data_IF_079237885401
#
_entry.id   IF_079237885401
#
_cell.length_a   1.000
_cell.length_b   1.000
_cell.length_c   1.000
_cell.angle_alpha   90.00
_cell.angle_beta   90.00
_cell.angle_gamma   90.00
#
_symmetry.space_group_name_H-M   'P 1'
#
loop_
_entity.id
_entity.type
_entity.pdbx_description
1 polymer ?
#
# COMPACT_ATOMS: atom_id res chain seq x y z
N UNK A 1 18.23 7.98 9.28
CA UNK A 1 18.75 6.94 9.56
C UNK A 1 17.37 6.10 9.76
N UNK A 2 17.72 4.66 9.09
CA UNK A 2 17.07 3.87 8.89
C UNK A 2 16.14 3.51 9.97
N UNK A 3 14.88 3.29 10.41
CA UNK A 3 14.39 3.60 11.67
C UNK A 3 14.68 1.69 12.15
N UNK A 4 15.14 1.70 13.04
CA UNK A 4 15.76 -0.03 13.66
C UNK A 4 14.36 -1.07 14.12
N UNK A 5 14.59 -2.05 12.74
CA UNK A 5 13.70 -2.88 12.61
C UNK A 5 13.34 -3.33 13.79
N UNK A 6 11.99 -3.08 14.73
CA UNK A 6 11.86 -3.76 15.79
C UNK A 6 12.09 -5.23 16.13
N UNK A 7 12.53 -5.29 17.24
CA UNK A 7 12.99 -6.78 17.44
C UNK A 7 11.91 -8.05 17.74
N UNK A 8 10.81 -7.89 17.46
CA UNK A 8 9.45 -8.69 17.12
C UNK A 8 9.07 -8.63 16.13
N UNK A 9 9.85 -7.69 15.01
CA UNK A 9 9.29 -7.96 13.35
C UNK A 9 9.81 -8.95 12.39
N UNK A 10 8.83 -9.64 11.87
CA UNK A 10 9.26 -11.08 11.09
C UNK A 10 8.55 -10.83 10.02
N UNK A 11 8.95 -10.47 8.34
CA UNK A 11 8.20 -10.95 7.43
C UNK A 11 7.30 -12.15 7.93
N UNK A 12 5.88 -11.80 7.57
CA UNK A 12 4.82 -13.09 7.86
C UNK A 12 4.83 -14.17 6.25
N UNK A 13 4.09 -15.32 6.33
CA UNK A 13 4.31 -16.59 5.02
C UNK A 13 2.36 -16.46 5.26
N UNK A 14 2.47 -17.43 3.88
CA UNK A 14 1.04 -18.06 3.50
C UNK A 14 1.21 -18.92 4.96
N UNK A 15 2.18 -19.47 5.42
CA UNK A 15 1.95 -20.47 6.56
C UNK A 15 1.79 -19.70 8.01
N UNK A 16 2.23 -18.89 8.26
CA UNK A 16 2.57 -18.18 9.81
C UNK A 16 1.62 -17.11 9.80
N UNK A 17 0.96 -16.59 8.76
CA UNK A 17 -0.43 -15.24 8.78
C UNK A 17 -1.21 -15.94 9.74
N UNK A 18 -2.08 -16.98 9.10
CA UNK A 18 -2.73 -17.29 9.92
C UNK A 18 -3.09 -17.43 12.02
N UNK A 19 -2.40 -17.41 12.36
CA UNK A 19 -1.45 -18.42 13.58
C UNK A 19 -1.39 -16.48 14.16
N UNK A 20 -0.48 -15.84 12.86
CA UNK A 20 -0.27 -14.06 13.89
C UNK A 20 -1.56 -13.27 14.19
N UNK A 21 -2.69 -13.54 12.69
CA UNK A 21 -4.01 -12.98 12.57
C UNK A 21 -4.82 -13.61 13.77
N UNK A 22 -4.61 -14.49 14.41
CA UNK A 22 -6.00 -15.20 14.93
C UNK A 22 -6.05 -15.06 16.52
N UNK A 23 -5.21 -14.10 17.47
CA UNK A 23 -5.26 -13.46 18.94
C UNK A 23 -5.10 -11.77 17.97
N UNK A 24 -5.33 -11.49 17.10
CA UNK A 24 -5.64 -10.09 17.02
C UNK A 24 -6.73 -9.52 16.40
N UNK A 25 -7.44 -10.51 15.43
CA UNK A 25 -9.21 -10.10 14.50
C UNK A 25 -9.95 -9.71 15.52
N UNK A 26 -10.74 -8.53 15.49
CA UNK A 26 -11.92 -7.71 15.65
C UNK A 26 -12.99 -8.94 15.08
N UNK A 27 -14.37 -8.84 15.67
CA UNK A 27 -15.56 -9.27 14.87
C UNK A 27 -15.76 -9.25 13.53
N UNK A 28 -15.23 -7.78 13.29
CA UNK A 28 -15.62 -7.12 12.05
C UNK A 28 -14.74 -7.49 10.92
N UNK A 29 -14.07 -8.20 11.14
CA UNK A 29 -12.61 -8.63 10.02
C UNK A 29 -12.12 -10.11 10.48
N UNK A 30 -13.24 -10.98 11.15
CA UNK A 30 -12.83 -12.05 10.98
C UNK A 30 -13.01 -12.99 10.33
N UNK A 31 -12.02 -14.03 9.31
CA UNK A 31 -12.36 -14.30 8.32
C UNK A 31 -13.75 -15.56 8.71
N UNK A 32 -13.68 -15.91 9.90
CA UNK A 32 -14.56 -17.42 10.08
C UNK A 32 -14.11 -18.78 9.84
N UNK A 33 -14.24 -19.46 10.53
CA UNK A 33 -13.58 -20.73 10.42
C UNK A 33 -12.20 -20.95 11.51
N UNK A 34 -11.60 -21.91 11.51
CA UNK A 34 -10.10 -21.73 12.52
C UNK A 34 -9.01 -21.49 11.60
N UNK A 35 -8.14 -20.62 11.87
CA UNK A 35 -7.18 -19.88 11.26
C UNK A 35 -6.23 -21.20 10.53
N UNK A 36 -6.32 -23.06 10.55
CA UNK A 36 -5.59 -23.45 9.82
C UNK A 36 -6.16 -23.96 8.53
N UNK A 37 -8.28 -23.43 8.74
CA UNK A 37 -8.49 -23.87 7.31
C UNK A 37 -8.46 -22.97 6.62
N UNK A 38 -8.01 -21.68 6.92
CA UNK A 38 -8.24 -20.31 6.18
C UNK A 38 -7.01 -20.54 4.85
N UNK A 39 -7.67 -20.20 3.34
CA UNK A 39 -6.61 -20.21 2.67
C UNK A 39 -5.80 -19.10 2.87
N UNK A 40 -4.87 -19.01 2.22
CA UNK A 40 -3.81 -17.58 2.23
C UNK A 40 -2.81 -17.54 0.88
N UNK A 41 -3.19 -16.34 0.43
CA UNK A 41 -2.29 -16.02 -1.06
C UNK A 41 -1.90 -14.90 -0.87
N UNK A 42 -0.66 -14.76 -1.38
CA UNK A 42 0.79 -13.80 -1.34
C UNK A 42 0.40 -13.77 -3.06
N UNK A 43 -0.25 -12.09 -3.13
CA UNK A 43 -0.90 -11.80 -4.36
C UNK A 43 -0.47 -10.52 -4.90
N UNK A 44 0.95 -9.81 -4.48
CA UNK A 44 1.61 -8.48 -4.68
C UNK A 44 2.03 -8.56 -5.73
N UNK A 45 1.55 -7.68 -6.99
CA UNK A 45 1.99 -7.28 -8.07
C UNK A 45 2.65 -5.88 -7.79
N UNK A 46 2.70 -5.42 -6.94
CA UNK A 46 3.85 -4.66 -6.17
C UNK A 46 4.89 -4.30 -5.99
N UNK A 47 5.52 -3.05 -6.09
CA UNK A 47 7.14 -2.73 -6.06
C UNK A 47 7.86 -3.08 -4.54
N UNK A 48 7.00 -2.83 -3.57
CA UNK A 48 7.34 -2.24 -2.50
C UNK A 48 6.84 -3.24 -0.99
N UNK A 49 5.86 -3.83 -1.33
CA UNK A 49 5.19 -4.24 -0.38
C UNK A 49 4.50 -5.51 -0.53
N UNK A 50 4.57 -6.80 0.73
CA UNK A 50 3.62 -7.84 0.87
C UNK A 50 2.58 -7.85 0.73
N UNK A 51 0.96 -8.56 -0.34
CA UNK A 51 -0.01 -8.57 -0.01
C UNK A 51 -0.78 -9.70 -0.04
N UNK A 52 -1.42 -10.08 0.93
CA UNK A 52 -2.01 -11.56 1.18
C UNK A 52 -3.69 -10.96 1.22
N UNK A 53 -4.21 -12.79 0.08
CA UNK A 53 -5.65 -12.47 0.27
C UNK A 53 -5.82 -13.67 1.62
N UNK A 54 -6.94 -13.45 2.34
CA UNK A 54 -6.99 -14.63 3.30
C UNK A 54 -7.90 -15.08 3.24
N UNK A 55 -8.52 -16.02 2.78
CA UNK A 55 -10.06 -16.69 2.57
C UNK A 55 -10.24 -16.77 4.08
N UNK A 56 -11.44 -17.08 4.37
CA UNK A 56 -12.28 -17.61 5.67
C UNK A 56 -13.63 -18.28 5.08
N UNK A 57 -14.05 -19.26 6.12
CA UNK A 57 -15.75 -18.91 5.59
C UNK A 57 -16.63 -18.65 5.49
N UNK A 58 -16.28 -17.30 6.16
CA UNK A 58 -17.99 -16.07 5.87
C UNK A 58 -17.34 -14.82 5.38
N UNK A 59 -15.89 -14.83 5.48
CA UNK A 59 -15.08 -13.47 4.55
C UNK A 59 -14.04 -13.51 3.94
N UNK A 60 -13.40 -12.95 3.07
CA UNK A 60 -12.50 -12.38 2.54
C UNK A 60 -11.23 -11.42 3.30
N UNK A 61 -10.22 -11.20 3.92
CA UNK A 61 -10.02 -9.84 4.16
C UNK A 61 -8.63 -9.72 3.04
N UNK A 62 -8.07 -8.85 3.00
CA UNK A 62 -6.17 -8.52 2.43
C UNK A 62 -5.40 -8.08 3.62
N UNK A 63 -4.47 -8.71 3.66
CA UNK A 63 -3.43 -7.84 4.81
C UNK A 63 -2.21 -7.84 4.09
N UNK A 64 -1.75 -6.28 4.37
CA UNK A 64 -0.44 -5.79 3.55
C UNK A 64 0.28 -5.36 4.52
N UNK A 65 1.27 -6.05 4.31
CA UNK A 65 2.77 -6.05 5.37
C UNK A 65 4.09 -5.57 4.82
N UNK A 66 4.84 -4.00 5.08
CA UNK A 66 5.90 -3.81 4.53
C UNK A 66 6.81 -4.90 4.94
N UNK A 67 8.03 -4.88 4.03
CA UNK A 67 9.71 -5.39 4.28
C UNK A 67 10.43 -4.35 4.77
N UNK A 68 11.51 -4.35 5.12
CA UNK A 68 12.63 -3.87 6.03
C UNK A 68 13.19 -3.25 4.60
N UNK A 69 12.86 -3.23 3.55
CA UNK A 69 13.88 -3.10 1.93
C UNK A 69 12.74 -2.90 0.90
N UNK A 70 12.99 -2.37 0.10
CA UNK A 70 12.15 -2.18 -1.08
C UNK A 70 11.88 -3.84 -2.16
N UNK A 71 10.49 -4.06 -2.03
CA UNK A 71 10.36 -5.65 -2.58
C UNK A 71 11.39 -5.80 -3.92
N UNK A 72 10.77 -4.73 -4.92
CA UNK A 72 11.50 -5.24 -6.39
C UNK A 72 13.00 -5.21 -6.29
N UNK A 73 13.19 -4.24 -5.70
CA UNK A 73 15.13 -4.13 -5.55
C UNK A 73 15.83 -5.15 -4.62
N UNK A 74 15.05 -5.75 -3.44
CA UNK A 74 15.52 -7.32 -2.79
C UNK A 74 16.12 -6.31 -1.68
N UNK A 75 16.73 -7.16 -0.79
CA UNK A 75 17.36 -6.64 0.69
C UNK A 75 18.79 -5.63 0.24
N UNK A 76 18.95 -5.64 -0.75
CA UNK A 76 20.35 -4.32 -0.79
C UNK A 76 19.46 -2.96 -1.49
N UNK A 77 18.46 -3.16 -1.18
CA UNK A 77 17.16 -1.57 -1.53
C UNK A 77 17.08 -1.52 0.24
N UNK A 78 17.49 -0.88 0.86
CA UNK A 78 17.01 -0.17 3.01
C UNK A 78 15.31 0.28 2.74
N UNK A 79 14.39 -0.06 2.87
CA UNK A 79 13.53 1.26 3.53
C UNK A 79 12.41 1.27 4.56
N UNK A 80 12.31 2.16 4.63
CA UNK A 80 12.01 1.96 6.07
C UNK A 80 10.32 1.45 6.41
N UNK A 81 10.06 0.91 7.32
CA UNK A 81 8.81 0.07 7.64
C UNK A 81 7.42 1.04 8.02
N UNK A 82 8.06 2.10 8.48
CA UNK A 82 7.37 3.50 9.13
C UNK A 82 5.98 3.52 7.73
N UNK A 83 6.79 3.71 6.46
CA UNK A 83 5.67 3.61 5.51
C UNK A 83 4.41 2.85 5.37
N UNK A 84 4.39 2.06 6.31
CA UNK A 84 3.08 1.22 6.68
C UNK A 84 2.60 1.87 7.27
N UNK A 85 3.03 2.52 8.51
CA UNK A 85 2.09 3.75 9.31
C UNK A 85 1.56 4.90 8.32
N UNK A 86 2.56 5.45 7.50
CA UNK A 86 1.92 6.52 6.67
C UNK A 86 0.75 6.00 5.59
N UNK A 87 0.83 4.95 4.80
CA UNK A 87 -0.69 4.25 4.42
C UNK A 87 -1.59 4.15 5.18
N UNK A 88 -1.44 3.57 6.43
CA UNK A 88 -2.55 3.76 7.65
C UNK A 88 -2.97 4.78 7.66
N UNK A 89 -2.65 5.40 7.95
CA UNK A 89 -3.13 6.85 8.49
C UNK A 89 -3.34 7.76 7.34
N UNK A 90 -2.84 7.95 5.86
CA UNK A 90 -3.48 8.35 4.60
C UNK A 90 -4.96 7.78 4.41
N UNK A 91 -5.17 6.21 4.50
CA UNK A 91 -6.41 5.26 4.49
C UNK A 91 -7.29 6.48 5.25
N UNK A 92 -6.87 6.10 6.45
CA UNK A 92 -7.45 6.33 7.47
C UNK A 92 -8.09 8.42 7.07
N UNK A 93 -7.51 9.19 6.99
CA UNK A 93 -7.67 10.22 6.71
C UNK A 93 -8.33 10.49 5.81
N UNK A 94 -8.39 9.81 4.09
CA UNK A 94 -9.14 9.56 3.14
C UNK A 94 -10.63 9.21 3.34
N UNK A 95 -11.05 8.36 4.04
CA UNK A 95 -12.10 7.45 4.37
C UNK A 95 -12.83 8.21 5.31
N UNK A 96 -12.32 9.46 6.44
CA UNK A 96 -12.63 9.91 7.12
C UNK A 96 -13.13 11.59 5.53
N UNK A 97 -12.79 11.67 4.91
CA UNK A 97 -13.51 12.92 4.22
C UNK A 97 -13.73 12.03 2.83
N UNK A 98 -13.73 11.56 2.33
CA UNK A 98 -14.30 10.68 1.03
C UNK A 98 -15.18 9.71 1.19
N UNK A 99 -15.26 8.86 2.18
CA UNK A 99 -16.44 8.03 2.80
C UNK A 99 -16.12 6.76 2.17
N UNK A 100 -16.26 5.53 2.72
CA UNK A 100 -15.95 3.73 2.47
C UNK A 100 -16.60 3.49 1.35
N UNK A 101 -17.48 4.04 0.46
CA UNK A 101 -17.90 3.77 -0.83
C UNK A 101 -16.18 4.03 -2.38
N UNK A 102 -15.46 4.90 -1.59
CA UNK A 102 -14.48 5.24 -2.35
C UNK A 102 -12.78 4.37 -1.90
N UNK A 103 -13.28 4.41 -0.61
CA UNK A 103 -11.88 4.31 0.21
C UNK A 103 -12.36 2.45 0.91
N UNK A 104 -11.19 1.91 0.84
CA UNK A 104 -11.33 0.20 1.45
C UNK A 104 -11.75 0.35 2.83
N UNK A 105 -12.35 -0.28 3.61
CA UNK A 105 -12.31 -0.16 5.42
C UNK A 105 -11.14 -1.19 5.69
N UNK A 106 -10.31 -0.28 6.70
CA UNK A 106 -9.04 -0.78 7.39
C UNK A 106 -9.06 -1.13 8.52
N UNK A 107 -9.16 -2.35 9.06
CA UNK A 107 -9.69 -3.24 10.25
C UNK A 107 -8.47 -2.41 11.55
N UNK A 108 -7.20 -2.91 11.15
CA UNK A 108 -6.61 -2.36 12.28
C UNK A 108 -5.10 -2.47 11.31
N UNK A 109 -4.06 -2.42 12.36
CA UNK A 109 -2.61 -1.59 12.23
C UNK A 109 -1.94 -2.51 13.22
N UNK A 110 -0.62 -2.68 12.85
CA UNK A 110 0.00 -3.33 13.69
C UNK A 110 1.45 -3.02 13.61
N UNK A 111 1.93 -1.39 14.39
CA UNK A 111 2.99 -1.10 13.98
C UNK A 111 4.85 -2.08 14.26
N UNK A 112 3.98 -2.83 15.19
CA UNK A 112 5.61 -4.13 15.19
C UNK A 112 5.80 -4.76 14.01
N UNK A 113 4.76 -4.56 13.41
CA UNK A 113 4.84 -5.51 12.63
C UNK A 113 4.78 -4.91 11.20
N UNK A 114 4.55 -3.81 11.18
CA UNK A 114 4.34 -2.86 9.79
C UNK A 114 3.12 -3.48 9.16
N UNK A 115 1.99 -3.55 9.59
CA UNK A 115 0.86 -4.69 8.67
C UNK A 115 0.10 -4.23 8.95
N UNK A 116 -1.23 -3.68 8.03
CA UNK A 116 -2.65 -3.46 7.90
C UNK A 116 -3.35 -4.66 7.62
N UNK A 117 -4.79 -5.13 8.02
CA UNK A 117 -5.69 -5.61 8.02
C UNK A 117 -6.86 -5.02 6.65
N UNK A 118 -7.28 -4.66 5.80
CA UNK A 118 -8.32 -4.54 4.97
C UNK A 118 -9.39 -5.17 4.21
N UNK A 119 -10.22 -4.40 3.67
CA UNK A 119 -11.73 -5.13 2.75
C UNK A 119 -11.00 -5.46 1.48
N UNK A 120 -11.24 -6.78 1.18
CA UNK A 120 -11.03 -7.61 0.28
C UNK A 120 -11.81 -7.15 -0.90
N UNK A 121 -11.86 -5.69 -1.76
CA UNK A 121 -12.38 -5.39 -2.80
C UNK A 121 -12.86 -6.60 -3.91
N UNK A 122 -13.19 -7.31 -3.83
CA UNK A 122 -13.79 -8.07 -5.03
C UNK A 122 -15.33 -7.29 -5.03
N UNK A 123 -15.52 -8.04 -6.42
CA UNK A 123 -15.12 -8.27 -7.78
C UNK A 123 -14.01 -7.12 -8.49
N UNK A 124 -13.67 -5.87 -7.70
CA UNK A 124 -12.95 -5.06 -8.26
C UNK A 124 -11.74 -5.26 -9.08
N UNK A 125 -11.21 -4.97 -10.41
CA UNK A 125 -9.97 -5.02 -10.90
C UNK A 125 -8.90 -3.96 -10.72
N UNK A 126 -7.81 -3.89 -10.73
CA UNK A 126 -6.65 -2.93 -10.95
C UNK A 126 -7.28 -1.87 -12.25
N UNK A 127 -7.79 -0.96 -12.24
CA UNK A 127 -8.21 0.09 -13.28
C UNK A 127 -7.20 0.42 -14.34
N UNK A 128 -6.14 0.17 -14.40
CA UNK A 128 -5.15 -0.02 -15.28
C UNK A 128 -4.95 -1.31 -16.65
N UNK A 129 -5.30 -2.40 -15.70
CA UNK A 129 -5.54 -3.91 -16.46
C UNK A 129 -6.64 -3.25 -17.47
N UNK A 130 -7.98 -3.02 -17.13
CA UNK A 130 -9.12 -2.93 -18.22
C UNK A 130 -8.64 -1.61 -18.76
N UNK A 131 -8.23 -0.39 -18.42
CA UNK A 131 -7.93 0.81 -19.29
C UNK A 131 -7.51 0.50 -20.56
N UNK A 132 -6.03 -0.66 -20.37
CA UNK A 132 -5.45 -1.50 -21.61
C UNK A 132 -6.34 -2.33 -22.32
N UNK A 133 -7.00 -2.71 -21.85
CA UNK A 133 -8.49 -3.32 -22.71
C UNK A 133 -8.97 -2.43 -22.65
N UNK A 134 -9.14 -1.34 -23.07
CA UNK A 134 -10.22 -0.50 -23.64
C UNK A 134 -11.54 -0.26 -23.29
N UNK A 135 -11.60 -0.52 -21.81
CA UNK A 135 -12.64 -0.78 -21.32
C UNK A 135 -13.52 0.43 -20.66
N UNK A 136 -14.64 1.15 -20.98
CA UNK A 136 -14.96 2.45 -20.57
C UNK A 136 -15.74 2.54 -18.87
N UNK A 137 -15.34 3.27 -18.38
CA UNK A 137 -16.03 3.73 -16.68
C UNK A 137 -17.17 4.63 -16.45
N UNK A 138 -18.36 4.93 -16.95
CA UNK A 138 -19.08 5.98 -17.07
C UNK A 138 -18.65 7.14 -15.63
N UNK A 139 -18.63 6.51 -14.68
CA UNK A 139 -18.77 6.90 -13.52
C UNK A 139 -17.11 7.70 -13.04
N UNK A 140 -16.29 6.77 -13.78
CA UNK A 140 -14.55 7.14 -13.28
C UNK A 140 -13.88 8.57 -12.83
N UNK A 141 -14.57 9.68 -13.42
CA UNK A 141 -14.64 10.84 -13.88
C UNK A 141 -15.48 11.14 -12.65
N UNK A 142 -16.48 11.31 -12.30
CA UNK A 142 -17.09 11.83 -11.11
C UNK A 142 -16.75 11.40 -10.11
N UNK A 143 -16.18 9.84 -10.08
CA UNK A 143 -15.87 9.03 -8.97
C UNK A 143 -14.43 9.64 -8.20
N UNK A 144 -13.56 9.93 -9.01
CA UNK A 144 -12.31 10.39 -8.87
C UNK A 144 -11.96 12.10 -8.92
N UNK A 145 -13.33 12.55 -9.39
CA UNK A 145 -13.42 13.57 -9.22
C UNK A 145 -13.92 13.85 -7.62
N UNK A 146 -14.68 13.66 -7.44
CA UNK A 146 -15.43 13.59 -6.00
C UNK A 146 -13.97 13.25 -4.97
N UNK A 147 -13.32 11.98 -5.04
CA UNK A 147 -12.39 11.39 -4.27
C UNK A 147 -11.26 12.68 -3.97
N UNK A 148 -10.89 13.48 -5.07
CA UNK A 148 -10.11 14.96 -5.18
C UNK A 148 -10.07 15.32 -4.47
N UNK A 149 -11.55 15.61 -4.75
CA UNK A 149 -12.25 17.67 -4.30
C UNK A 149 -12.27 17.33 -2.76
N UNK A 150 -12.83 16.02 -2.14
CA UNK A 150 -12.67 15.97 -0.72
C UNK A 150 -11.70 15.36 0.27
N UNK A 151 -10.51 14.99 0.06
CA UNK A 151 -9.34 14.61 0.50
C UNK A 151 -8.52 15.86 -0.14
N UNK A 152 -8.03 16.51 -0.69
CA UNK A 152 -7.23 17.56 -1.03
C UNK A 152 -7.86 19.14 -0.39
N UNK A 153 -9.21 18.96 -0.29
CA UNK A 153 -9.69 20.68 0.26
C UNK A 153 -9.61 20.29 1.77
N UNK A 154 -10.45 19.44 2.14
CA UNK A 154 -10.34 19.47 3.34
C UNK A 154 -8.48 18.83 4.14
N UNK A 155 -8.14 18.58 3.57
CA UNK A 155 -6.34 18.42 4.08
C UNK A 155 -5.76 19.89 3.45
N UNK A 156 -6.27 20.61 3.04
CA UNK A 156 -5.44 21.98 2.64
C UNK A 156 -5.61 22.96 3.97
N UNK A 157 -4.94 24.23 3.49
CA UNK A 157 -4.83 25.09 4.51
C UNK A 157 -6.01 26.57 4.58
N UNK A 158 -6.80 25.64 3.58
CA UNK A 158 -8.31 26.31 3.09
C UNK A 158 -9.48 25.09 3.94
N UNK A 159 -9.25 23.85 4.15
CA UNK A 159 -10.24 23.09 4.14
C UNK A 159 -9.94 22.61 5.97
N UNK A 160 -8.86 23.48 6.74
CA UNK A 160 -8.64 22.97 7.75
C UNK A 160 -7.90 23.99 8.79
N UNK A 161 -8.00 24.00 10.18
CA UNK A 161 -7.50 24.98 11.42
C UNK A 161 -5.75 24.95 10.86
N UNK A 162 -5.50 26.03 10.97
CA UNK A 162 -3.82 25.90 11.26
C UNK A 162 -3.25 25.02 11.36
N UNK A 163 -3.65 25.11 12.98
CA UNK A 163 -3.25 24.09 13.86
C UNK A 163 -2.81 22.73 13.22
N UNK A 164 -4.18 22.16 13.12
CA UNK A 164 -5.05 20.86 12.55
C UNK A 164 -3.58 20.38 11.14
N UNK A 165 -3.42 21.49 10.42
CA UNK A 165 -2.56 21.68 9.20
C UNK A 165 -1.10 21.65 9.82
N UNK A 166 -0.49 21.59 11.02
CA UNK A 166 0.86 22.22 11.07
C UNK A 166 0.55 20.46 11.88
N UNK A 167 -0.17 20.08 12.50
CA UNK A 167 0.13 18.65 13.45
C UNK A 167 0.06 17.82 11.72
N UNK A 168 -0.43 18.14 11.13
CA UNK A 168 -0.62 16.44 9.93
C UNK A 168 0.82 16.24 9.12
N UNK A 169 1.17 18.42 8.86
CA UNK A 169 2.38 18.50 7.84
C UNK A 169 3.52 17.97 8.97
N UNK A 170 3.66 17.78 10.45
CA UNK A 170 4.33 17.24 11.24
C UNK A 170 5.09 16.03 11.17
N UNK A 171 3.69 15.08 11.19
CA UNK A 171 3.43 14.09 10.98
C UNK A 171 3.87 13.04 9.76
N UNK A 172 3.60 13.70 8.54
CA UNK A 172 3.71 13.23 6.89
C UNK A 172 5.45 13.63 6.62
N UNK A 173 5.70 14.83 7.46
CA UNK A 173 7.12 15.15 7.12
C UNK A 173 7.98 13.98 7.17
N UNK A 174 8.00 12.92 8.27
CA UNK A 174 8.69 11.91 8.52
C UNK A 174 8.69 10.82 7.09
N UNK A 175 7.84 10.80 6.37
CA UNK A 175 7.59 10.01 5.17
C UNK A 175 8.98 10.28 3.85
N UNK A 176 9.85 10.68 4.59
CA UNK A 176 10.74 11.48 3.59
C UNK A 176 11.85 10.35 2.57
N UNK A 177 11.79 9.23 2.95
CA UNK A 177 12.64 8.01 1.92
C UNK A 177 11.20 7.76 0.93
N UNK A 178 10.14 7.68 1.05
CA UNK A 178 9.34 7.88 -0.32
C UNK A 178 9.24 9.02 -1.05
N UNK A 179 8.95 9.99 -0.55
CA UNK A 179 9.29 11.72 -0.77
C UNK A 179 10.62 11.62 -2.08
N UNK A 180 11.75 11.21 -1.29
CA UNK A 180 13.71 11.00 -1.92
C UNK A 180 12.86 9.89 -3.29
N UNK A 181 12.74 8.61 -3.20
CA UNK A 181 12.30 7.92 -4.17
C UNK A 181 11.55 8.43 -5.35
N UNK A 182 10.43 9.39 -5.26
CA UNK A 182 9.74 10.25 -6.16
C UNK A 182 10.47 10.83 -6.60
N UNK A 183 11.26 11.99 -6.29
CA UNK A 183 12.18 12.90 -6.18
C UNK A 183 12.96 12.51 -7.45
N UNK A 184 13.65 11.54 -6.85
CA UNK A 184 15.03 10.43 -7.44
C UNK A 184 14.51 10.03 -8.75
N UNK A 185 13.54 9.82 -9.00
CA UNK A 185 12.72 8.41 -10.05
C UNK A 185 12.11 9.31 -11.26
N UNK A 186 10.96 10.31 -10.47
CA UNK A 186 10.12 10.81 -11.19
C UNK A 186 10.95 12.30 -11.68
N UNK A 187 11.36 13.20 -10.61
CA UNK A 187 11.84 14.83 -11.18
C UNK A 187 13.57 14.53 -11.32
N UNK A 188 14.15 14.10 -10.84
CA UNK A 188 15.76 13.96 -11.88
C UNK A 188 16.14 12.69 -13.27
N UNK A 189 15.80 11.84 -12.50
CA UNK A 189 16.58 10.72 -13.47
C UNK A 189 16.04 10.90 -14.89
N UNK A 190 15.21 11.40 -15.28
CA UNK A 190 14.35 11.46 -16.78
C UNK A 190 15.42 12.56 -17.32
N UNK A 191 15.87 13.36 -16.60
CA UNK A 191 16.67 14.47 -17.64
C UNK A 191 18.36 14.51 -17.04
N UNK A 192 18.51 13.37 -16.00
CA UNK A 192 20.52 13.13 -15.87
C UNK A 192 20.73 12.14 -15.56
N UNK A 193 21.54 11.23 -16.30
CA UNK A 193 22.41 10.55 -16.17
C UNK A 193 22.97 10.14 -15.11
N UNK A 194 21.47 9.79 -14.14
CA UNK A 194 22.32 8.82 -12.76
C UNK A 194 22.94 7.28 -12.85
N UNK A 195 23.87 7.63 -12.45
CA UNK A 195 24.93 6.18 -12.24
C UNK A 195 24.23 5.56 -11.30
N UNK A 196 23.56 4.70 -11.48
CA UNK A 196 22.83 3.59 -10.42
C UNK A 196 21.25 3.36 -10.67
N UNK A 197 20.98 4.69 -10.71
CA UNK A 197 18.73 4.71 -10.88
C UNK A 197 18.66 3.88 -12.66
N UNK A 198 19.56 4.47 -13.40
CA UNK A 198 19.02 3.93 -15.29
C UNK A 198 19.14 2.56 -15.18
N UNK A 199 19.75 1.58 -14.67
CA UNK A 199 19.43 0.36 -14.73
C UNK A 199 18.03 -0.08 -14.07
N UNK A 200 17.63 0.43 -13.02
CA UNK A 200 16.38 0.08 -11.98
C UNK A 200 15.24 0.41 -13.01
N UNK A 201 14.76 2.02 -13.29
CA UNK A 201 13.83 2.32 -14.20
C UNK A 201 13.65 1.50 -15.87
N UNK A 202 14.82 0.81 -16.04
CA UNK A 202 14.86 -0.30 -17.30
C UNK A 202 14.36 -1.83 -16.65
N UNK A 203 14.41 -1.99 -15.59
CA UNK A 203 13.93 -3.46 -14.80
C UNK A 203 12.68 -3.08 -14.17
N UNK A 204 12.16 -1.86 -14.31
CA UNK A 204 10.67 -1.70 -13.69
C UNK A 204 9.56 -1.41 -14.60
N UNK A 205 10.60 -0.56 -15.95
CA UNK A 205 9.04 0.13 -16.65
C UNK A 205 9.39 -1.47 -17.85
N UNK A 206 9.99 -2.28 -18.17
CA UNK A 206 10.01 -2.74 -19.00
C UNK A 206 10.14 -4.61 -18.04
N UNK A 207 8.96 -5.23 -18.25
CA UNK A 207 8.42 -6.83 -17.93
C UNK A 207 9.02 -7.87 -18.80
N UNK A 208 10.33 -8.19 -18.97
CA UNK A 208 10.84 -8.83 -20.22
C UNK A 208 10.12 -8.99 -21.34
N UNK A 209 10.77 -8.30 -22.13
CA UNK A 209 10.66 -8.49 -23.63
C UNK A 209 11.95 -9.48 -23.73
N UNK A 210 11.28 -10.60 -23.65
CA UNK A 210 12.39 -12.12 -24.00
C UNK A 210 13.05 -12.04 -24.94
N UNK A 211 14.20 -12.09 -25.34
CA UNK A 211 15.28 -12.35 -25.84
C UNK A 211 15.09 -13.70 -26.65
N UNK A 212 14.06 -14.06 -27.21
CA UNK A 212 14.26 -15.76 -28.01
C UNK A 212 12.97 -16.05 -28.94
N UNK A 213 13.00 -15.10 -29.95
CA UNK A 213 12.12 -15.38 -30.72
C UNK A 213 12.75 -15.30 -31.78
N UNK A 214 13.93 -15.91 -32.37
CA UNK A 214 14.26 -15.84 -34.19
C UNK A 214 14.72 -17.46 -33.84
#
# INVERSE_FOLDING_TARGET
MTDSIPSGYKPLTCDTLPGYLSSRLTPSCEPGGLPEEWKVSEVGDGNLNMVFIVEGTHKTIIVKQALPWLRAGGEGWPLSLSRAGFEYNVLCQEAKYAGHTLIPQVYFYDPEMALFAMEYLTPHVILRKELINGKKFPKLAEDIGRFLAQTLFNTSDIGMSAEQKKALTAEFALNHELCKITEDLISQSPITTLNGITGLLLSWTMPSIRPGLM
#
